data_IF_714947986850
#
_entry.id   IF_714947986850
#
_cell.length_a   1.000
_cell.length_b   1.000
_cell.length_c   1.000
_cell.angle_alpha   90.00
_cell.angle_beta   90.00
_cell.angle_gamma   90.00
#
_symmetry.space_group_name_H-M   'P 1'
#
loop_
_entity.id
_entity.type
_entity.pdbx_description
1 polymer ?
#
# COMPACT_ATOMS: atom_id res chain seq x y z
N UNK A 1 -1.23 -29.82 7.94
CA UNK A 1 -0.38 -28.50 7.56
C UNK A 1 -1.11 -27.51 8.47
N UNK A 2 0.01 -26.78 9.57
CA UNK A 2 -0.41 -26.49 10.57
C UNK A 2 -0.60 -24.83 10.04
N UNK A 3 -1.99 -23.95 9.79
CA UNK A 3 -2.02 -22.71 9.13
C UNK A 3 -1.19 -22.20 10.07
N UNK A 4 0.46 -21.45 9.88
CA UNK A 4 0.59 -20.22 11.11
C UNK A 4 -0.50 -19.13 11.33
N UNK A 5 -0.82 -19.65 12.04
CA UNK A 5 -2.01 -18.41 12.79
C UNK A 5 -1.30 -16.99 12.86
N UNK A 6 -1.83 -16.05 11.66
CA UNK A 6 -0.96 -14.90 12.20
C UNK A 6 -1.44 -14.17 13.37
N UNK A 7 -1.08 -14.37 14.40
CA UNK A 7 -1.64 -13.60 15.60
C UNK A 7 -1.32 -11.91 15.38
N UNK A 8 -2.48 -10.81 15.37
CA UNK A 8 -2.65 -9.57 14.96
C UNK A 8 -1.79 -9.11 16.70
N UNK A 9 -1.30 -7.83 16.56
CA UNK A 9 0.08 -7.52 17.22
C UNK A 9 -1.35 -7.44 18.97
N UNK A 10 -2.66 -6.27 18.53
CA UNK A 10 -3.50 -6.45 19.35
C UNK A 10 -3.69 -7.49 20.09
N UNK A 11 -3.49 -8.56 19.87
CA UNK A 11 -3.92 -9.82 20.90
C UNK A 11 -3.06 -10.58 21.56
N UNK A 12 -1.32 -9.80 21.51
CA UNK A 12 -0.36 -10.35 22.11
C UNK A 12 -0.61 -10.11 23.74
N UNK A 13 -0.07 -10.85 24.45
CA UNK A 13 0.08 -10.71 25.85
C UNK A 13 1.11 -9.35 26.26
N UNK A 14 0.76 -8.56 26.93
CA UNK A 14 0.82 -7.35 27.73
C UNK A 14 2.70 -7.55 27.99
N UNK A 15 3.11 -8.83 28.13
CA UNK A 15 4.40 -8.90 28.65
C UNK A 15 5.15 -9.12 27.50
N UNK A 16 4.14 -9.40 25.87
CA UNK A 16 5.36 -8.95 24.96
C UNK A 16 4.81 -7.90 24.14
N UNK A 17 3.69 -7.46 24.38
CA UNK A 17 3.53 -6.08 23.23
C UNK A 17 4.24 -4.95 23.77
N UNK A 18 4.00 -4.67 25.15
CA UNK A 18 5.12 -3.83 25.59
C UNK A 18 6.11 -3.07 25.69
N UNK A 19 6.99 -4.33 25.50
CA UNK A 19 8.75 -4.56 25.23
C UNK A 19 8.69 -4.19 23.87
N UNK A 20 8.00 -4.26 22.72
CA UNK A 20 7.68 -4.04 21.64
C UNK A 20 7.30 -2.60 21.06
N UNK A 21 6.21 -2.31 21.48
CA UNK A 21 6.10 -1.03 21.70
C UNK A 21 6.97 0.06 22.26
N UNK A 22 7.79 -0.14 23.34
CA UNK A 22 8.87 0.37 24.11
C UNK A 22 10.18 0.50 22.80
N UNK A 23 10.36 -0.61 22.07
CA UNK A 23 11.14 -0.74 21.07
C UNK A 23 11.04 0.14 19.45
N UNK A 24 9.87 0.33 19.35
CA UNK A 24 8.60 0.87 18.36
C UNK A 24 8.94 2.10 18.80
N UNK A 25 9.02 2.78 19.83
CA UNK A 25 8.53 4.35 20.58
C UNK A 25 10.28 4.78 20.42
N UNK A 26 11.85 3.78 19.73
CA UNK A 26 13.13 4.20 20.40
C UNK A 26 13.19 5.19 19.12
N UNK A 27 13.42 6.49 19.54
CA UNK A 27 13.47 7.49 18.24
C UNK A 27 14.42 7.10 17.10
N UNK A 28 15.38 6.35 17.02
CA UNK A 28 16.13 5.56 16.04
C UNK A 28 14.87 4.59 15.22
N UNK A 29 13.91 3.64 15.82
CA UNK A 29 13.16 2.82 14.91
C UNK A 29 11.92 4.09 14.89
N UNK A 30 11.67 4.86 15.20
CA UNK A 30 10.17 5.80 14.88
C UNK A 30 10.71 6.38 13.78
N UNK A 31 11.98 7.17 13.78
CA UNK A 31 12.56 8.11 12.91
C UNK A 31 12.07 7.27 11.48
N UNK A 32 13.36 6.09 11.20
CA UNK A 32 13.56 4.96 10.12
C UNK A 32 11.91 4.77 9.92
N UNK A 33 10.61 4.53 10.19
CA UNK A 33 9.47 4.56 10.00
C UNK A 33 8.67 5.79 9.30
N UNK A 34 9.02 6.72 10.11
CA UNK A 34 8.50 8.08 9.62
C UNK A 34 9.15 8.02 7.92
N UNK A 35 10.36 7.69 8.06
CA UNK A 35 11.37 8.42 6.72
C UNK A 35 10.93 7.50 5.57
N UNK A 36 10.53 6.12 5.94
CA UNK A 36 10.21 4.85 5.29
C UNK A 36 8.52 5.40 4.51
N UNK A 37 7.83 6.12 5.51
CA UNK A 37 6.59 6.14 5.32
C UNK A 37 6.15 7.54 4.59
N UNK A 38 7.79 8.53 4.84
CA UNK A 38 7.36 9.76 3.87
C UNK A 38 8.15 9.41 2.31
N UNK A 39 8.83 8.32 2.15
CA UNK A 39 9.36 8.08 0.63
C UNK A 39 8.26 7.41 0.41
N UNK A 40 7.42 6.36 1.00
CA UNK A 40 6.40 5.32 0.41
C UNK A 40 5.55 6.67 -0.40
N UNK A 41 4.64 7.77 0.36
CA UNK A 41 3.86 8.48 0.00
C UNK A 41 4.07 9.75 -0.66
N UNK A 42 4.99 9.93 -0.64
CA UNK A 42 5.54 11.20 -1.63
C UNK A 42 6.64 10.80 -2.60
N UNK A 43 7.35 9.72 -2.73
CA UNK A 43 8.39 9.44 -3.69
C UNK A 43 7.45 7.90 -4.77
N UNK A 44 7.65 6.87 -3.75
CA UNK A 44 6.89 5.98 -4.74
C UNK A 44 5.40 5.56 -5.12
N UNK A 45 4.65 6.18 -4.39
CA UNK A 45 2.91 6.06 -4.61
C UNK A 45 2.80 6.89 -5.78
N UNK A 46 3.37 8.24 -5.84
CA UNK A 46 2.77 9.00 -6.77
C UNK A 46 3.72 7.94 -7.93
N UNK A 47 4.95 7.55 -8.08
CA UNK A 47 5.47 7.58 -9.05
C UNK A 47 4.78 6.02 -9.84
N UNK A 48 4.52 5.46 -9.12
CA UNK A 48 3.40 4.17 -8.76
C UNK A 48 2.28 4.50 -10.01
N UNK A 49 1.33 5.10 -9.16
CA UNK A 49 0.16 5.87 -9.61
C UNK A 49 0.33 6.04 -11.17
N UNK A 50 1.10 6.94 -11.64
CA UNK A 50 1.42 7.91 -13.02
C UNK A 50 2.28 6.51 -13.90
N UNK A 51 2.56 5.40 -13.41
CA UNK A 51 2.81 4.27 -14.34
C UNK A 51 1.22 3.50 -14.47
N UNK A 52 0.96 3.11 -13.65
CA UNK A 52 -0.53 2.45 -13.23
C UNK A 52 -1.18 3.41 -14.72
N UNK A 53 -1.32 4.72 -14.29
CA UNK A 53 -2.35 5.71 -15.65
C UNK A 53 -1.04 5.35 -16.92
N UNK A 54 -0.48 5.31 -17.61
CA UNK A 54 0.72 4.98 -18.38
C UNK A 54 0.12 3.62 -18.97
N UNK A 55 0.24 2.91 -18.38
CA UNK A 55 0.05 1.52 -18.75
C UNK A 55 -1.66 1.27 -19.23
N UNK A 56 -2.45 1.95 -19.01
CA UNK A 56 -4.02 2.09 -18.72
C UNK A 56 -4.10 2.82 -20.00
N UNK A 57 -3.28 4.02 -20.30
CA UNK A 57 -4.07 5.21 -21.14
C UNK A 57 -2.70 5.40 -21.40
N UNK A 58 -2.03 4.98 -22.39
CA UNK A 58 -0.47 5.34 -23.17
C UNK A 58 -0.15 6.63 -23.73
N UNK A 59 -1.19 7.05 -24.11
CA UNK A 59 -0.98 8.24 -25.19
C UNK A 59 -1.63 9.96 -24.40
N UNK A 60 -2.10 9.66 -23.52
CA UNK A 60 -2.74 10.63 -22.48
C UNK A 60 -1.76 11.25 -21.33
N UNK A 61 -2.18 12.51 -21.45
CA UNK A 61 -1.50 13.52 -20.51
C UNK A 61 -1.81 13.23 -18.96
N UNK A 62 -0.72 13.44 -17.85
CA UNK A 62 -1.27 12.91 -16.38
C UNK A 62 -2.81 13.05 -15.79
N UNK A 63 -3.30 14.30 -16.44
CA UNK A 63 -4.69 14.66 -15.98
C UNK A 63 -5.77 13.28 -16.45
N UNK A 64 -5.60 13.52 -17.76
CA UNK A 64 -5.81 12.54 -18.31
C UNK A 64 -5.84 11.04 -17.92
N UNK A 65 -4.94 10.67 -17.79
CA UNK A 65 -4.96 9.51 -16.86
C UNK A 65 -5.36 9.02 -15.56
N UNK A 66 -5.23 10.18 -14.63
CA UNK A 66 -5.81 10.22 -13.98
C UNK A 66 -7.62 10.10 -13.56
N UNK A 67 -8.07 11.09 -14.39
CA UNK A 67 -9.47 10.64 -14.77
C UNK A 67 -9.85 9.53 -15.40
N UNK A 68 -9.32 8.91 -16.75
CA UNK A 68 -9.27 7.55 -16.97
C UNK A 68 -9.20 6.39 -16.10
N UNK A 69 -8.24 6.69 -15.12
CA UNK A 69 -8.32 5.50 -13.91
C UNK A 69 -9.79 5.76 -12.72
N UNK A 70 -10.05 7.33 -12.75
CA UNK A 70 -10.57 7.20 -11.80
C UNK A 70 -12.26 6.55 -12.21
N UNK A 71 -12.17 6.88 -13.45
CA UNK A 71 -13.21 6.05 -13.98
C UNK A 71 -13.49 4.08 -14.13
N UNK A 72 -11.81 4.00 -14.86
CA UNK A 72 -12.12 2.30 -14.75
C UNK A 72 -12.26 1.36 -13.64
N UNK A 73 -11.29 2.42 -12.50
CA UNK A 73 -11.58 1.91 -11.04
C UNK A 73 -12.64 2.42 -10.08
N UNK A 74 -13.96 2.88 -10.83
CA UNK A 74 -14.59 4.04 -9.95
C UNK A 74 -14.31 4.26 -8.70
N UNK A 75 -12.92 5.38 -8.78
CA UNK A 75 -12.71 5.78 -7.24
C UNK A 75 -13.17 6.99 -7.45
N UNK A 76 -13.61 7.51 -5.90
CA UNK A 76 -13.59 8.37 -5.46
C UNK A 76 -13.10 9.65 -5.56
N UNK A 77 -13.37 10.69 -5.91
CA UNK A 77 -12.47 11.71 -6.67
C UNK A 77 -11.75 12.45 -5.49
N UNK A 78 -12.30 12.46 -4.24
CA UNK A 78 -11.51 13.26 -3.46
C UNK A 78 -10.07 12.33 -2.89
N UNK A 79 -9.73 11.26 -3.01
CA UNK A 79 -8.86 10.28 -2.95
C UNK A 79 -7.13 10.88 -2.75
N UNK A 80 -6.86 10.82 -1.60
CA UNK A 80 -5.30 10.69 -1.72
C UNK A 80 -5.16 9.96 -3.13
N UNK A 81 -3.65 10.59 -3.67
CA UNK A 81 -2.61 9.48 -4.54
C UNK A 81 -2.71 7.66 -4.12
N UNK A 82 -1.99 8.04 -2.98
CA UNK A 82 -1.91 6.38 -1.90
C UNK A 82 -3.11 5.94 -1.66
N UNK A 83 -4.41 6.72 -1.20
CA UNK A 83 -5.66 5.93 -1.23
C UNK A 83 -6.19 5.17 -2.53
N UNK A 84 -6.24 5.87 -3.43
CA UNK A 84 -6.41 5.61 -5.26
C UNK A 84 -5.14 4.70 -5.40
N UNK A 85 -4.40 4.22 -5.08
CA UNK A 85 -3.23 3.12 -5.63
C UNK A 85 -3.70 2.38 -4.63
N UNK A 86 -4.14 2.09 -3.41
CA UNK A 86 -4.56 1.31 -2.66
C UNK A 86 -6.02 0.28 -3.23
N UNK A 87 -6.81 1.25 -3.49
CA UNK A 87 -8.18 0.94 -4.03
C UNK A 87 -8.17 0.30 -5.28
N UNK A 88 -7.23 0.57 -6.12
CA UNK A 88 -6.80 -0.10 -7.67
C UNK A 88 -6.58 -1.23 -7.25
N UNK A 89 -5.44 -1.59 -5.87
CA UNK A 89 -4.90 -2.84 -6.15
C UNK A 89 -5.86 -3.70 -5.45
N UNK A 90 -6.91 -3.09 -4.50
CA UNK A 90 -7.71 -3.74 -3.14
C UNK A 90 -8.77 -4.46 -4.69
N UNK A 91 -9.01 -3.67 -5.51
CA UNK A 91 -10.01 -4.28 -6.78
C UNK A 91 -9.14 -4.74 -7.63
N UNK A 92 -8.02 -5.33 -8.13
CA UNK A 92 -7.41 -5.73 -8.84
C UNK A 92 -6.84 -7.48 -8.00
N UNK A 93 -6.47 -7.26 -7.03
CA UNK A 93 -6.48 -8.36 -5.78
C UNK A 93 -7.79 -8.78 -5.27
N UNK A 94 -8.65 -8.18 -5.39
CA UNK A 94 -10.04 -9.04 -4.56
C UNK A 94 -10.35 -9.37 -5.74
N UNK A 95 -10.87 -9.31 -7.19
CA UNK A 95 -11.10 -9.78 -7.99
C UNK A 95 -10.52 -11.16 -8.53
N UNK A 96 -9.16 -11.53 -8.03
CA UNK A 96 -8.63 -12.36 -8.40
C UNK A 96 -7.15 -12.88 -7.58
N UNK A 97 -8.28 -13.49 -6.75
CA UNK A 97 -7.25 -14.60 -5.30
C UNK A 97 -6.24 -15.37 -5.94
N UNK A 98 -6.15 -15.44 -7.37
CA UNK A 98 -5.18 -16.88 -7.58
C UNK A 98 -4.38 -16.33 -8.60
N UNK A 99 -4.65 -15.28 -9.44
CA UNK A 99 -3.80 -15.01 -10.39
C UNK A 99 -2.52 -14.23 -10.34
N UNK A 100 -1.94 -13.95 -9.16
CA UNK A 100 -0.63 -13.15 -8.87
C UNK A 100 0.09 -13.76 -7.21
N UNK A 101 0.82 -15.01 -8.35
CA UNK A 101 2.24 -15.55 -7.28
C UNK A 101 3.07 -14.24 -7.52
N UNK A 102 3.04 -13.09 -7.00
CA UNK A 102 3.91 -12.66 -6.52
C UNK A 102 5.19 -12.73 -5.53
N UNK A 103 6.24 -13.63 -6.60
CA UNK A 103 7.43 -14.31 -5.81
C UNK A 103 8.11 -12.58 -5.68
N UNK A 104 7.90 -12.19 -4.53
CA UNK A 104 8.85 -11.14 -3.76
C UNK A 104 9.15 -12.10 -3.02
N UNK A 105 10.95 -12.07 -3.59
CA UNK A 105 11.69 -12.38 -2.38
C UNK A 105 12.35 -11.28 -1.97
N UNK A 106 12.75 -11.54 -0.57
CA UNK A 106 13.13 -10.73 0.14
C UNK A 106 13.83 -12.09 0.81
#
# INVERSE_FOLDING_TARGET
MNPSSSICIEHLPNEILVPILKACASPSLSSVCGRWYHLLANEVMPSLYKQIGKVHVPQGDVNEQALALDRIYNLEEELSRTAKVNAIFRQIFYFSPLAFTFRIRI
#
